data_IF_896512778024
#
_entry.id   IF_896512778024
#
_cell.length_a   1.000
_cell.length_b   1.000
_cell.length_c   1.000
_cell.angle_alpha   90.00
_cell.angle_beta   90.00
_cell.angle_gamma   90.00
#
_symmetry.space_group_name_H-M   'P 1'
#
loop_
_entity.id
_entity.type
_entity.pdbx_description
1 polymer ?
#
# COMPACT_ATOMS: atom_id res chain seq x y z
N UNK A 1 -4.01 8.62 -7.91
CA UNK A 1 -5.06 8.66 -8.55
C UNK A 1 -5.55 9.59 -9.32
N UNK A 2 -4.85 10.87 -9.95
CA UNK A 2 -4.82 11.38 -11.01
C UNK A 2 -4.45 11.47 -12.27
N UNK A 3 -3.57 9.98 -12.26
CA UNK A 3 -3.36 9.38 -13.98
C UNK A 3 -4.35 8.28 -14.28
N UNK A 4 -5.42 7.93 -13.11
CA UNK A 4 -6.52 7.16 -13.43
C UNK A 4 -8.01 7.51 -13.67
N UNK A 5 -8.16 8.65 -14.00
CA UNK A 5 -8.79 9.99 -13.99
C UNK A 5 -9.29 10.30 -15.25
N UNK A 6 -9.77 9.99 -16.10
CA UNK A 6 -9.79 10.23 -17.70
C UNK A 6 -10.94 11.49 -17.58
N UNK A 7 -11.99 11.56 -17.37
CA UNK A 7 -13.05 12.50 -17.18
C UNK A 7 -13.55 12.81 -16.13
N UNK A 8 -14.05 13.86 -15.62
CA UNK A 8 -15.40 14.32 -14.49
C UNK A 8 -16.33 15.68 -15.52
N UNK A 9 -17.80 14.67 -14.58
CA UNK A 9 -18.59 15.76 -14.70
C UNK A 9 -18.93 16.32 -13.36
N UNK A 10 -18.71 17.74 -13.46
CA UNK A 10 -18.92 18.01 -11.87
C UNK A 10 -20.26 19.44 -12.03
N UNK A 11 -20.50 19.40 -11.05
CA UNK A 11 -21.47 20.56 -10.89
C UNK A 11 -20.75 21.58 -10.04
N UNK A 12 -20.74 22.86 -10.49
CA UNK A 12 -20.49 23.95 -10.10
C UNK A 12 -20.90 24.89 -8.87
N UNK A 13 -20.93 25.23 -8.10
CA UNK A 13 -21.01 26.35 -6.89
C UNK A 13 -22.51 27.05 -7.12
N UNK A 14 -22.60 27.55 -8.66
CA UNK A 14 -23.59 27.90 -9.46
C UNK A 14 -24.70 27.40 -10.00
N UNK A 15 -24.48 25.95 -9.67
CA UNK A 15 -25.07 24.93 -10.63
C UNK A 15 -24.85 24.61 -12.08
N UNK A 16 -23.88 25.04 -12.33
CA UNK A 16 -23.40 25.12 -13.48
C UNK A 16 -22.67 23.46 -13.85
N UNK A 17 -22.62 22.81 -14.82
CA UNK A 17 -22.54 21.85 -15.23
C UNK A 17 -21.43 21.60 -16.08
N UNK A 18 -20.07 21.27 -15.52
CA UNK A 18 -19.01 21.11 -16.88
C UNK A 18 -18.81 19.61 -16.75
N UNK A 19 -18.18 19.37 -18.27
CA UNK A 19 -17.43 18.18 -18.44
C UNK A 19 -15.70 18.18 -18.40
N UNK A 20 -15.16 18.00 -17.81
CA UNK A 20 -13.48 18.30 -17.99
C UNK A 20 -12.94 17.53 -18.45
N UNK A 21 -13.51 16.96 -19.42
CA UNK A 21 -12.81 15.84 -20.89
C UNK A 21 -13.99 15.57 -21.95
N UNK A 22 -13.58 15.21 -23.21
CA UNK A 22 -14.31 14.51 -24.17
C UNK A 22 -13.77 12.83 -24.20
N UNK A 23 -14.50 12.40 -24.92
CA UNK A 23 -13.70 10.68 -25.40
C UNK A 23 -12.69 10.49 -25.42
N UNK A 24 -11.85 11.38 -26.58
CA UNK A 24 -10.43 11.16 -26.78
C UNK A 24 -9.42 10.33 -25.62
N UNK A 25 -8.89 9.04 -26.07
CA UNK A 25 -7.76 8.85 -24.74
C UNK A 25 -6.36 9.67 -24.90
N UNK A 26 -6.06 10.81 -25.88
CA UNK A 26 -5.28 11.54 -25.96
C UNK A 26 -6.10 12.95 -26.58
N UNK A 27 -5.49 13.92 -25.33
CA UNK A 27 -5.91 15.40 -26.22
C UNK A 27 -4.85 16.32 -25.06
N UNK A 28 -4.55 17.53 -25.97
CA UNK A 28 -4.13 18.35 -25.80
C UNK A 28 -4.81 19.62 -25.96
N UNK A 29 -6.03 19.31 -26.20
CA UNK A 29 -6.86 20.48 -26.76
C UNK A 29 -6.68 21.35 -25.27
N UNK A 30 -6.30 22.49 -24.92
CA UNK A 30 -6.79 23.18 -23.39
C UNK A 30 -6.21 22.97 -22.26
N UNK A 31 -6.83 23.37 -21.27
CA UNK A 31 -6.40 23.08 -19.75
C UNK A 31 -6.88 22.04 -19.42
N UNK A 32 -6.13 21.16 -18.37
CA UNK A 32 -6.14 19.64 -18.42
C UNK A 32 -7.46 20.38 -16.61
N UNK A 33 -7.98 20.72 -17.11
CA UNK A 33 -9.31 20.78 -15.63
C UNK A 33 -9.82 20.09 -15.11
N UNK A 34 -9.77 18.60 -15.52
CA UNK A 34 -9.66 17.20 -14.20
C UNK A 34 -8.75 17.43 -13.64
N UNK A 35 -7.58 17.58 -13.99
CA UNK A 35 -5.93 18.27 -12.54
C UNK A 35 -6.99 18.86 -11.78
N UNK A 36 -7.29 20.10 -12.10
CA UNK A 36 -7.80 20.92 -10.94
C UNK A 36 -9.39 20.04 -9.44
N UNK A 37 -10.04 19.26 -10.19
CA UNK A 37 -10.77 18.69 -9.39
C UNK A 37 -10.31 17.64 -8.47
N UNK A 38 -9.36 16.85 -8.80
CA UNK A 38 -9.16 15.88 -8.56
C UNK A 38 -8.18 15.93 -7.35
N UNK A 39 -8.99 15.78 -6.14
CA UNK A 39 -7.89 15.78 -4.69
C UNK A 39 -8.28 17.59 -4.06
N UNK A 40 -9.44 18.31 -4.82
CA UNK A 40 -10.20 19.19 -4.47
C UNK A 40 -11.06 19.28 -3.47
N UNK A 41 -11.48 18.21 -2.75
CA UNK A 41 -12.47 17.81 -1.57
C UNK A 41 -13.35 18.38 -1.62
N UNK A 42 -13.98 18.96 -3.24
CA UNK A 42 -15.51 19.34 -2.70
C UNK A 42 -15.24 20.19 -2.75
N UNK A 43 -14.35 21.18 -2.67
CA UNK A 43 -14.03 22.79 -2.23
C UNK A 43 -14.80 23.58 -3.77
N UNK A 44 -14.15 23.12 -4.70
CA UNK A 44 -14.41 23.37 -6.20
C UNK A 44 -15.46 22.86 -7.22
N UNK A 45 -16.39 22.12 -6.13
CA UNK A 45 -17.37 21.41 -6.82
C UNK A 45 -17.76 20.33 -6.48
N UNK A 46 -18.70 19.50 -6.82
CA UNK A 46 -19.95 18.31 -7.08
C UNK A 46 -19.47 17.65 -7.92
N UNK A 47 -18.63 16.34 -7.72
CA UNK A 47 -18.52 15.09 -9.05
C UNK A 47 -19.20 14.01 -8.98
N UNK A 48 -19.93 14.07 -9.92
CA UNK A 48 -21.24 13.39 -10.36
C UNK A 48 -21.09 12.54 -11.36
N UNK A 49 -20.68 12.39 -12.11
CA UNK A 49 -19.78 11.46 -12.90
C UNK A 49 -18.07 11.26 -12.97
N UNK A 50 -17.52 10.03 -12.67
CA UNK A 50 -16.23 9.90 -13.04
C UNK A 50 -15.83 8.72 -14.35
N UNK A 51 -15.02 9.00 -15.77
CA UNK A 51 -14.33 8.18 -16.03
C UNK A 51 -13.02 7.41 -15.74
N UNK A 52 -12.74 6.58 -15.53
CA UNK A 52 -11.60 5.94 -15.42
C UNK A 52 -11.18 5.40 -16.10
N UNK A 53 -9.83 5.12 -16.50
CA UNK A 53 -8.87 4.17 -16.49
C UNK A 53 -8.97 2.41 -15.88
N UNK A 54 -9.17 1.66 -16.65
CA UNK A 54 -8.78 -0.30 -16.03
C UNK A 54 -7.88 -0.73 -16.20
N UNK A 55 -7.28 -1.31 -15.36
CA UNK A 55 -6.36 -2.05 -15.69
C UNK A 55 -6.74 -3.68 -15.92
N UNK A 56 -6.39 -3.90 -16.48
CA UNK A 56 -6.50 -5.46 -16.71
C UNK A 56 -5.94 -6.23 -15.54
N UNK A 57 -7.13 -7.31 -15.23
CA UNK A 57 -7.01 -8.25 -14.08
C UNK A 57 -5.74 -9.11 -14.36
N UNK A 58 -4.43 -9.25 -13.36
CA UNK A 58 -3.40 -9.84 -13.64
C UNK A 58 -3.73 -11.43 -13.57
N UNK A 59 -3.18 -12.27 -14.41
CA UNK A 59 -3.43 -13.85 -14.75
C UNK A 59 -3.01 -14.40 -13.01
N UNK A 60 -1.65 -14.05 -12.42
CA UNK A 60 -1.87 -14.38 -10.88
C UNK A 60 -1.08 -13.30 -10.15
N UNK A 61 -1.87 -13.23 -9.29
CA UNK A 61 -1.38 -13.07 -7.67
C UNK A 61 -0.60 -13.41 -6.67
N UNK A 62 -0.27 -12.88 -5.97
CA UNK A 62 0.63 -13.71 -4.57
C UNK A 62 0.80 -12.54 -3.61
N UNK A 63 1.17 -13.16 -2.27
CA UNK A 63 1.88 -12.28 -1.00
C UNK A 63 2.93 -13.12 -0.03
N UNK A 64 3.84 -12.61 0.03
CA UNK A 64 4.84 -12.83 0.73
C UNK A 64 5.02 -12.00 1.88
N UNK A 65 5.26 -12.58 3.05
CA UNK A 65 5.92 -12.09 4.33
C UNK A 65 7.18 -12.15 5.06
N UNK A 66 8.30 -11.06 5.51
CA UNK A 66 9.33 -11.79 5.17
C UNK A 66 9.86 -10.89 6.51
N UNK A 67 10.04 -11.31 7.77
CA UNK A 67 10.80 -11.16 8.69
C UNK A 67 12.09 -10.34 9.08
N UNK A 68 12.29 -9.67 9.69
CA UNK A 68 13.72 -8.91 9.70
C UNK A 68 14.10 -8.69 11.29
N UNK A 69 15.31 -8.16 12.13
CA UNK A 69 15.93 -8.03 12.89
C UNK A 69 15.68 -6.89 13.35
N UNK A 70 15.31 -5.67 12.79
CA UNK A 70 15.56 -4.36 12.59
C UNK A 70 14.95 -3.97 11.81
N UNK A 71 13.89 -3.09 12.05
CA UNK A 71 13.20 -2.10 11.43
C UNK A 71 14.41 -1.00 10.18
N UNK A 72 15.57 -1.16 10.80
CA UNK A 72 16.37 -0.75 9.45
C UNK A 72 17.15 -1.58 8.40
N UNK A 73 16.92 -3.16 8.79
CA UNK A 73 17.67 -3.87 7.97
C UNK A 73 16.50 -4.14 7.00
N UNK A 74 14.85 -4.20 7.46
CA UNK A 74 13.48 -4.24 6.65
C UNK A 74 13.44 -2.82 5.43
N UNK A 75 13.83 -1.68 5.88
CA UNK A 75 13.59 -0.64 5.29
C UNK A 75 14.98 -0.04 4.06
N UNK A 76 16.20 -0.68 4.53
CA UNK A 76 17.04 -1.17 3.88
C UNK A 76 16.52 -2.11 2.53
N UNK A 77 16.62 -3.36 2.82
CA UNK A 77 15.70 -4.22 1.77
C UNK A 77 14.71 -3.93 1.60
N UNK A 78 13.54 -2.92 2.00
CA UNK A 78 12.27 -2.39 1.01
C UNK A 78 13.34 -1.01 -0.44
N UNK A 79 14.27 -0.58 -0.11
CA UNK A 79 14.79 0.61 -0.65
C UNK A 79 15.77 -0.32 -2.07
N UNK A 80 16.31 -1.29 -1.27
CA UNK A 80 17.10 -2.19 -2.93
C UNK A 80 16.06 -2.96 -3.14
N UNK A 81 15.19 -3.63 -3.34
CA UNK A 81 13.84 -3.90 -4.10
C UNK A 81 13.67 -2.75 -4.79
N UNK A 82 12.93 -2.31 -4.52
CA UNK A 82 12.59 -0.53 -5.15
C UNK A 82 14.02 -0.28 -6.05
N UNK A 83 15.27 0.30 -6.11
CA UNK A 83 16.10 0.77 -7.09
C UNK A 83 16.30 -0.68 -7.69
N UNK A 84 16.29 -1.64 -7.67
CA UNK A 84 16.38 -2.73 -8.61
C UNK A 84 15.28 -3.31 -9.48
N UNK A 85 14.25 -2.14 -9.32
CA UNK A 85 13.25 -1.68 -10.34
C UNK A 85 12.37 -3.54 -10.41
N UNK A 86 12.34 -4.32 -8.84
CA UNK A 86 11.45 -5.55 -9.19
C UNK A 86 10.25 -4.84 -9.24
N UNK A 87 9.12 -5.48 -10.24
CA UNK A 87 7.62 -5.08 -10.16
C UNK A 87 7.31 -5.96 -8.86
N UNK A 88 6.62 -5.45 -7.78
CA UNK A 88 5.91 -5.33 -7.01
C UNK A 88 4.46 -4.55 -6.88
N UNK A 89 3.47 -5.29 -6.89
CA UNK A 89 2.07 -4.80 -6.96
C UNK A 89 1.82 -3.90 -5.61
N UNK A 90 2.24 -4.19 -4.34
CA UNK A 90 2.36 -3.51 -2.81
C UNK A 90 3.39 -3.63 -2.07
N UNK A 91 3.85 -3.36 -1.36
CA UNK A 91 5.12 -3.42 -0.40
C UNK A 91 5.04 -2.68 0.93
N UNK A 92 4.55 -3.29 1.95
CA UNK A 92 3.89 -2.54 3.13
C UNK A 92 5.38 -2.87 4.12
N UNK A 93 5.44 -2.40 5.03
CA UNK A 93 6.15 -2.81 6.55
C UNK A 93 5.10 -2.22 7.94
N UNK A 94 5.61 -3.37 8.82
CA UNK A 94 4.89 -3.06 10.16
C UNK A 94 6.24 -3.55 11.20
N UNK A 95 5.88 -2.48 12.22
CA UNK A 95 7.15 -2.54 13.21
C UNK A 95 7.01 -3.85 14.30
N UNK A 96 7.57 -3.92 15.29
CA UNK A 96 7.54 -5.15 16.38
C UNK A 96 6.25 -4.75 17.16
N UNK A 97 6.27 -3.76 17.17
CA UNK A 97 4.70 -3.05 18.19
C UNK A 97 3.47 -3.32 17.53
N UNK A 98 3.37 -3.28 16.31
CA UNK A 98 2.58 -3.20 15.71
C UNK A 98 2.18 -4.77 15.10
N UNK A 99 2.72 -5.41 14.98
CA UNK A 99 2.93 -6.68 14.91
C UNK A 99 2.33 -7.66 16.32
N UNK A 100 2.93 -6.98 17.17
CA UNK A 100 2.13 -7.61 18.78
C UNK A 100 0.86 -7.07 19.25
N UNK A 101 0.66 -5.99 18.71
CA UNK A 101 -0.76 -5.77 18.77
C UNK A 101 -1.63 -6.39 18.28
N UNK A 102 -1.37 -6.72 17.07
CA UNK A 102 -1.74 -8.05 15.96
C UNK A 102 -2.19 -9.35 16.35
N UNK A 103 -1.33 -9.39 17.45
CA UNK A 103 -1.27 -10.81 18.42
C UNK A 103 -2.19 -10.75 19.51
N UNK A 104 -2.15 -9.56 20.23
CA UNK A 104 -2.97 -9.23 21.27
C UNK A 104 -4.76 -9.19 20.94
N UNK A 105 -4.31 -8.61 20.34
CA UNK A 105 -6.19 -7.84 19.83
C UNK A 105 -6.56 -9.97 19.04
N UNK A 106 -6.15 -10.36 18.69
CA UNK A 106 -6.85 -11.68 18.36
C UNK A 106 -7.21 -11.92 16.97
N UNK A 107 -6.91 -10.57 16.24
CA UNK A 107 -7.23 -10.20 14.86
C UNK A 107 -7.51 -11.21 13.94
N UNK A 108 -6.15 -11.90 13.91
CA UNK A 108 -6.09 -12.78 12.92
C UNK A 108 -5.47 -14.06 13.26
N UNK A 109 -6.29 -15.45 12.24
CA UNK A 109 -5.76 -16.83 12.91
C UNK A 109 -4.92 -17.05 13.06
N UNK A 110 -3.52 -16.93 12.17
CA UNK A 110 -2.18 -16.78 12.53
C UNK A 110 -1.75 -16.28 14.04
N UNK A 111 -0.81 -16.57 14.74
CA UNK A 111 0.38 -15.63 15.15
C UNK A 111 1.68 -15.35 14.49
N UNK A 112 2.20 -14.10 14.70
CA UNK A 112 2.95 -13.94 14.71
C UNK A 112 4.36 -13.59 15.02
N UNK A 113 5.01 -13.76 14.74
CA UNK A 113 6.81 -13.09 15.33
C UNK A 113 6.08 -11.37 15.26
N UNK A 114 6.84 -10.87 16.86
CA UNK A 114 6.99 -9.70 17.01
C UNK A 114 8.45 -9.28 16.44
N UNK A 115 8.22 -9.01 15.37
CA UNK A 115 9.59 -8.74 14.34
C UNK A 115 9.03 -7.39 13.49
N UNK A 116 9.74 -6.67 12.93
CA UNK A 116 9.62 -5.76 12.02
C UNK A 116 9.15 -7.05 11.12
N UNK A 117 8.16 -6.48 9.88
CA UNK A 117 7.71 -7.35 8.94
C UNK A 117 7.60 -6.61 7.69
N UNK A 118 7.92 -6.95 6.41
CA UNK A 118 7.63 -6.84 5.53
C UNK A 118 6.81 -7.70 4.71
N UNK A 119 5.50 -6.78 4.27
CA UNK A 119 4.50 -7.82 3.15
C UNK A 119 4.53 -7.48 1.94
N UNK A 120 4.54 -8.29 1.28
CA UNK A 120 4.83 -7.85 -0.56
C UNK A 120 3.99 -8.34 -1.22
N UNK A 121 3.18 -7.82 -2.40
CA UNK A 121 2.13 -8.39 -2.95
C UNK A 121 2.92 -7.97 -4.48
N UNK A 122 2.53 -9.29 -4.96
CA UNK A 122 3.00 -9.62 -6.62
C UNK A 122 1.56 -9.88 -7.54
N UNK A 123 1.93 -9.83 -8.92
CA UNK A 123 1.02 -9.58 -9.85
C UNK A 123 1.19 -9.39 -11.18
N UNK A 124 1.14 -10.55 -11.86
CA UNK A 124 1.37 -10.64 -13.17
C UNK A 124 1.23 -11.71 -14.00
N UNK A 125 2.27 -12.33 -14.88
CA UNK A 125 1.93 -13.78 -15.02
C UNK A 125 2.50 -14.89 -13.68
N UNK A 126 2.16 -16.07 -14.22
CA UNK A 126 2.83 -17.12 -13.19
C UNK A 126 4.29 -16.78 -13.15
N UNK A 127 4.99 -17.32 -14.40
CA UNK A 127 6.64 -17.28 -14.16
C UNK A 127 6.76 -15.78 -13.77
N UNK A 128 6.20 -14.82 -14.38
CA UNK A 128 6.99 -13.16 -13.34
C UNK A 128 6.64 -13.02 -12.11
N UNK A 129 5.59 -13.80 -11.56
CA UNK A 129 5.39 -13.66 -9.80
C UNK A 129 6.32 -14.11 -9.37
N UNK A 130 7.00 -15.66 -10.16
CA UNK A 130 7.71 -16.45 -9.46
C UNK A 130 9.04 -15.59 -9.52
N UNK A 131 9.37 -15.42 -10.47
CA UNK A 131 10.91 -14.50 -10.68
C UNK A 131 11.33 -13.13 -9.73
N UNK A 132 9.63 -12.41 -9.89
CA UNK A 132 9.95 -12.01 -8.60
C UNK A 132 10.18 -11.80 -6.87
N UNK A 133 9.59 -12.82 -6.83
CA UNK A 133 9.76 -13.37 -5.05
C UNK A 133 11.17 -13.87 -5.07
N UNK A 134 11.73 -14.54 -6.18
CA UNK A 134 13.22 -15.05 -5.80
C UNK A 134 13.97 -14.39 -6.08
N UNK A 135 13.70 -12.83 -6.54
CA UNK A 135 14.89 -11.55 -6.48
C UNK A 135 14.63 -10.38 -5.45
N UNK A 136 13.36 -10.66 -4.94
CA UNK A 136 13.11 -10.29 -3.57
C UNK A 136 13.14 -11.07 -2.36
N UNK A 137 13.09 -12.18 -2.81
CA UNK A 137 13.90 -13.34 -1.46
C UNK A 137 15.48 -13.70 -1.49
N UNK A 138 15.91 -12.79 -2.78
CA UNK A 138 17.59 -12.89 -2.46
C UNK A 138 18.27 -11.77 -2.17
N UNK A 139 17.53 -10.29 -2.43
CA UNK A 139 17.73 -9.23 -1.88
C UNK A 139 17.31 -9.41 -0.52
N UNK A 140 16.31 -9.59 0.19
CA UNK A 140 15.88 -10.00 1.90
C UNK A 140 17.12 -10.85 2.28
N UNK A 141 17.20 -12.13 1.90
CA UNK A 141 18.65 -12.66 2.39
C UNK A 141 20.08 -11.43 2.83
N UNK A 142 20.11 -10.69 2.01
CA UNK A 142 21.53 -9.94 1.84
C UNK A 142 21.25 -8.92 3.05
N UNK A 143 19.89 -8.78 3.58
CA UNK A 143 19.67 -7.99 4.98
C UNK A 143 18.85 -8.70 6.36
N UNK A 144 19.31 -9.96 6.32
CA UNK A 144 19.58 -10.91 7.49
C UNK A 144 17.87 -10.54 7.60
N UNK A 145 17.50 -11.17 6.53
CA UNK A 145 15.90 -11.24 6.75
C UNK A 145 15.59 -13.20 7.26
N UNK A 146 14.75 -13.01 7.86
CA UNK A 146 14.40 -14.25 8.52
C UNK A 146 13.66 -15.24 7.64
N UNK A 147 12.63 -15.66 8.47
CA UNK A 147 11.55 -16.72 7.65
C UNK A 147 10.77 -15.80 6.08
N UNK A 148 11.06 -16.87 5.22
CA UNK A 148 10.20 -15.82 4.39
C UNK A 148 9.31 -16.47 3.73
N UNK A 149 7.72 -16.33 4.01
CA UNK A 149 6.79 -17.18 3.93
C UNK A 149 6.03 -17.06 2.67
N UNK A 150 5.35 -17.45 1.68
CA UNK A 150 5.24 -17.45 0.50
C UNK A 150 3.67 -18.12 0.09
N UNK A 151 2.68 -17.22 -0.22
CA UNK A 151 1.62 -17.89 -0.13
C UNK A 151 1.14 -18.38 -1.61
N UNK A 152 0.69 -19.73 -1.43
CA UNK A 152 1.14 -21.09 -2.36
C UNK A 152 -0.77 -21.20 -2.76
N UNK A 153 -1.70 -20.67 -1.98
CA UNK A 153 -3.63 -20.56 -1.84
C UNK A 153 -3.72 -19.44 -1.89
N UNK A 154 -4.98 -19.28 -2.71
CA UNK A 154 -5.53 -17.80 -2.68
C UNK A 154 -6.41 -17.80 -0.76
N UNK A 155 -6.56 -18.87 -0.01
CA UNK A 155 -6.60 -18.70 1.41
C UNK A 155 -5.68 -18.24 1.82
N UNK A 156 -4.32 -18.77 1.69
CA UNK A 156 -2.82 -18.16 2.31
C UNK A 156 -2.75 -16.65 2.22
N UNK A 157 -2.77 -16.49 0.49
CA UNK A 157 -3.17 -15.05 0.54
C UNK A 157 -3.76 -13.84 1.57
N UNK A 158 -4.71 -14.25 1.83
CA UNK A 158 -5.82 -13.70 2.33
C UNK A 158 -5.71 -13.50 3.68
N UNK A 159 -5.34 -14.63 4.53
CA UNK A 159 -4.49 -14.99 6.10
C UNK A 159 -3.23 -14.51 5.70
N UNK A 160 -2.23 -14.43 4.91
CA UNK A 160 -1.23 -13.38 5.04
C UNK A 160 -1.40 -11.87 4.83
N UNK A 161 -2.12 -11.53 4.40
CA UNK A 161 -2.41 -10.25 4.52
C UNK A 161 -3.54 -9.39 5.10
N UNK A 162 -3.89 -10.62 6.06
CA UNK A 162 -5.33 -10.11 6.86
C UNK A 162 -4.26 -9.11 8.23
N UNK A 163 -3.09 -9.28 8.73
CA UNK A 163 -2.31 -8.65 9.76
C UNK A 163 -2.22 -6.99 9.21
N UNK A 164 -1.79 -7.01 8.03
CA UNK A 164 -1.76 -5.76 7.09
C UNK A 164 -3.37 -4.64 7.48
N UNK A 165 -4.16 -5.53 6.68
CA UNK A 165 -5.73 -5.31 7.14
C UNK A 165 -5.72 -4.50 8.47
N UNK A 166 -5.87 -5.91 9.33
CA UNK A 166 -6.47 -5.70 10.77
C UNK A 166 -5.82 -4.22 11.86
N UNK A 167 -4.59 -4.35 11.47
CA UNK A 167 -3.77 -3.36 12.22
C UNK A 167 -4.95 -2.07 12.76
N UNK A 168 -5.26 -1.40 11.83
CA UNK A 168 -6.34 -0.08 12.62
C UNK A 168 -7.27 -0.55 13.31
N UNK A 169 -7.69 -1.74 13.05
CA UNK A 169 -9.10 -2.51 14.04
C UNK A 169 -8.36 -2.96 15.36
N UNK A 170 -7.13 -3.91 15.08
CA UNK A 170 -6.77 -4.12 16.63
C UNK A 170 -6.39 -3.14 17.27
N UNK A 171 -5.68 -1.87 16.85
CA UNK A 171 -5.49 -0.95 18.00
C UNK A 171 -6.66 -0.26 18.31
N UNK A 172 -7.44 -0.35 17.38
CA UNK A 172 -8.63 0.81 17.59
C UNK A 172 -9.51 -0.62 19.08
N UNK A 173 -9.18 -1.78 18.74
CA UNK A 173 -9.51 -2.54 20.08
C UNK A 173 -9.14 -2.75 21.06
N UNK A 174 -7.55 -2.65 21.00
CA UNK A 174 -6.96 -3.02 22.53
C UNK A 174 -6.91 -1.03 23.11
N UNK A 175 -7.44 0.01 22.03
CA UNK A 175 -7.92 1.38 23.17
C UNK A 175 -8.46 1.45 24.84
N UNK A 176 -7.62 2.08 25.66
CA UNK A 176 -8.45 2.09 26.52
C UNK A 176 -10.00 2.68 26.36
N UNK A 177 -10.54 2.81 27.47
CA UNK A 177 -11.76 3.91 27.65
C UNK A 177 -11.07 5.03 28.14
N UNK A 178 -11.55 6.37 26.94
CA UNK A 178 -11.41 7.57 26.64
C UNK A 178 -9.78 7.59 26.22
N UNK A 179 -9.53 6.93 25.56
CA UNK A 179 -8.11 7.07 24.50
C UNK A 179 -8.56 7.25 23.11
N UNK A 180 -7.93 8.08 22.23
CA UNK A 180 -8.10 8.15 20.68
C UNK A 180 -7.13 7.70 20.47
N UNK A 181 -7.15 7.10 18.55
CA UNK A 181 -6.43 7.11 18.08
C UNK A 181 -5.99 7.73 17.26
N UNK A 182 -4.70 8.46 17.21
CA UNK A 182 -3.94 9.68 16.54
C UNK A 182 -3.14 9.00 15.16
N UNK A 183 -4.00 9.57 14.06
CA UNK A 183 -3.32 8.71 13.02
C UNK A 183 -2.72 10.04 12.12
N UNK A 184 -1.17 9.40 11.98
CA UNK A 184 -0.59 10.55 11.23
C UNK A 184 -0.31 9.60 9.65
N UNK A 185 0.14 10.76 8.53
CA UNK A 185 0.56 10.14 7.32
C UNK A 185 1.44 11.13 6.64
N UNK A 186 2.80 11.09 6.35
CA UNK A 186 4.18 11.80 6.39
C UNK A 186 4.74 10.98 4.93
N UNK A 187 4.89 12.00 4.21
CA UNK A 187 6.17 11.15 2.96
C UNK A 187 7.18 11.84 3.40
N UNK A 188 8.13 10.54 3.31
CA UNK A 188 9.59 10.75 3.52
C UNK A 188 10.27 10.85 2.52
N UNK A 189 11.73 10.58 1.99
CA UNK A 189 12.61 9.89 1.14
C UNK A 189 12.63 8.44 1.54
N UNK A 190 12.87 8.05 0.63
CA UNK A 190 12.64 6.21 1.11
C UNK A 190 13.99 5.76 1.59
N UNK A 191 15.23 6.79 1.70
CA UNK A 191 16.41 6.24 2.35
C UNK A 191 15.82 6.91 3.79
N UNK A 192 15.15 7.64 4.11
CA UNK A 192 15.24 8.14 5.12
C UNK A 192 13.67 7.71 6.26
N UNK A 193 13.46 6.38 5.54
CA UNK A 193 12.20 5.73 6.01
C UNK A 193 12.47 5.23 7.18
N UNK A 194 13.43 4.30 7.64
CA UNK A 194 14.04 4.14 8.68
C UNK A 194 14.14 5.04 10.10
N UNK A 195 14.62 6.21 9.16
CA UNK A 195 15.15 7.38 10.66
C UNK A 195 13.53 8.07 11.06
N UNK A 196 12.62 8.07 10.23
CA UNK A 196 11.01 8.55 10.66
C UNK A 196 10.77 7.51 11.48
N UNK A 197 10.54 6.30 10.98
CA UNK A 197 10.23 5.32 12.22
C UNK A 197 10.98 4.95 13.43
N UNK A 198 12.38 4.91 13.36
CA UNK A 198 12.68 4.78 14.78
C UNK A 198 12.81 6.18 15.97
N UNK A 199 12.14 7.62 14.96
CA UNK A 199 11.63 8.47 15.75
C UNK A 199 10.42 8.20 16.70
N UNK A 200 9.48 7.08 15.96
CA UNK A 200 8.53 7.00 16.74
C UNK A 200 8.02 6.22 17.43
N UNK A 201 9.04 5.45 17.37
CA UNK A 201 9.10 3.91 18.41
C UNK A 201 9.74 4.06 19.98
N UNK A 202 10.18 5.84 20.14
CA UNK A 202 10.94 6.05 21.46
C UNK A 202 9.40 6.24 22.47
#
# INVERSE_FOLDING_TARGET
MKDWVINLTVVLADGTIIKTRRRPRKSSAGYNLTNLFVGSEGTLGIVTEITLKLAVVPQETSVAVVTFPTIRDAAAAASKVLRAGIPVAAMEIMDDVQMGVINKAGSTTKKWKELPTMFFKFSGTKAGVQENIELVKSISRKHKSGDFEFAVSAEEQKTLWSARKESLWSMLALRREGDEVWSTDVAVPISRLPDIIGVLSR
#
